data_IF_158321337960
#
_entry.id   IF_158321337960
#
_cell.length_a   1.000
_cell.length_b   1.000
_cell.length_c   1.000
_cell.angle_alpha   90.00
_cell.angle_beta   90.00
_cell.angle_gamma   90.00
#
_symmetry.space_group_name_H-M   'P 1'
#
loop_
_entity.id
_entity.type
_entity.pdbx_description
1 polymer ?
#
# COMPACT_ATOMS: atom_id res chain seq x y z
N UNK A 1 -10.40 -11.49 -19.41
CA UNK A 1 -9.10 -11.25 -19.70
C UNK A 1 -8.69 -9.94 -18.52
N UNK A 2 -8.19 -10.46 -17.46
CA UNK A 2 -7.80 -9.64 -16.48
C UNK A 2 -6.46 -8.64 -17.14
N UNK A 3 -6.73 -7.34 -16.63
CA UNK A 3 -5.91 -6.47 -16.91
C UNK A 3 -5.02 -5.88 -15.94
N UNK A 4 -4.16 -6.30 -15.74
CA UNK A 4 -3.20 -5.69 -14.44
C UNK A 4 -3.17 -3.84 -14.46
N UNK A 5 -3.74 -3.56 -13.50
CA UNK A 5 -3.60 -1.57 -13.56
C UNK A 5 -2.36 -1.79 -12.09
N UNK A 6 -1.79 -0.39 -12.28
CA UNK A 6 -1.00 -0.08 -11.44
C UNK A 6 -1.88 1.41 -10.38
N UNK A 7 -1.72 2.27 -9.13
CA UNK A 7 -2.00 3.31 -9.43
C UNK A 7 -0.64 3.79 -8.22
N UNK A 8 0.05 4.59 -8.52
CA UNK A 8 0.90 5.41 -7.29
C UNK A 8 0.55 6.42 -6.72
N UNK A 9 0.99 6.79 -5.33
CA UNK A 9 0.44 7.86 -4.56
C UNK A 9 1.95 7.79 -3.39
N UNK A 10 2.21 9.28 -3.37
CA UNK A 10 3.12 9.91 -2.24
C UNK A 10 2.52 10.66 -1.69
N UNK A 11 3.65 11.00 -0.15
CA UNK A 11 3.45 11.66 0.60
C UNK A 11 4.39 11.80 1.90
N UNK A 12 4.03 12.61 2.78
CA UNK A 12 5.75 13.18 3.27
C UNK A 12 4.86 13.02 4.64
N UNK A 13 5.13 12.26 6.03
CA UNK A 13 5.07 12.31 7.28
C UNK A 13 6.10 13.10 7.89
N UNK A 14 6.04 13.53 8.87
CA UNK A 14 7.32 13.18 10.41
C UNK A 14 7.54 12.49 10.80
N UNK A 15 9.14 12.16 11.53
CA UNK A 15 9.40 11.00 11.61
C UNK A 15 10.33 10.43 11.42
N UNK A 16 11.42 9.49 12.08
CA UNK A 16 12.57 8.56 11.75
C UNK A 16 11.71 7.74 10.66
N UNK A 17 12.51 7.20 10.02
CA UNK A 17 12.36 5.83 8.77
C UNK A 17 11.80 4.54 9.51
N UNK A 18 12.36 4.77 10.26
CA UNK A 18 11.86 3.56 11.40
C UNK A 18 10.54 3.35 12.63
N UNK A 19 10.19 4.20 12.54
CA UNK A 19 9.05 4.63 13.55
C UNK A 19 7.71 4.38 12.56
N UNK A 20 8.03 5.11 11.33
CA UNK A 20 6.98 5.11 10.33
C UNK A 20 7.20 3.75 9.48
N UNK A 21 8.14 2.68 9.89
CA UNK A 21 8.35 1.99 9.16
C UNK A 21 7.09 0.69 9.86
N UNK A 22 7.43 1.10 11.21
CA UNK A 22 6.59 0.03 12.54
C UNK A 22 4.72 0.25 12.15
N UNK A 23 4.82 2.00 11.60
CA UNK A 23 3.56 2.43 11.58
C UNK A 23 2.57 2.17 10.23
N UNK A 24 3.91 1.68 9.26
CA UNK A 24 3.11 1.30 7.97
C UNK A 24 2.64 -0.35 7.70
N UNK A 25 3.51 -0.91 8.82
CA UNK A 25 3.25 -2.04 9.22
C UNK A 25 2.51 -2.72 10.06
N UNK A 26 1.88 -2.01 11.17
CA UNK A 26 0.87 -1.63 11.93
C UNK A 26 -0.37 -1.47 10.74
N UNK A 27 0.02 -0.77 10.16
CA UNK A 27 -1.87 0.30 9.17
C UNK A 27 -1.88 -1.04 8.34
N UNK A 28 -1.03 -1.56 7.91
CA UNK A 28 -1.04 -3.27 6.78
C UNK A 28 -1.48 -4.49 7.81
N UNK A 29 -1.09 -4.98 8.73
CA UNK A 29 -1.89 -5.75 9.29
C UNK A 29 -3.47 -5.47 9.85
N UNK A 30 -3.56 -4.07 10.30
CA UNK A 30 -5.27 -3.50 10.75
C UNK A 30 -5.84 -3.64 9.30
N UNK A 31 -5.40 -3.27 8.22
CA UNK A 31 -5.50 -3.09 6.67
C UNK A 31 -6.66 -4.65 6.38
N UNK A 32 -5.95 -5.74 7.26
CA UNK A 32 -6.31 -7.10 6.86
C UNK A 32 -5.41 -7.16 5.14
N UNK A 33 -4.12 -6.78 5.15
CA UNK A 33 -3.25 -7.13 4.42
C UNK A 33 -2.77 -8.73 5.25
N UNK A 34 -2.12 -9.32 4.10
CA UNK A 34 -1.54 -10.81 4.48
C UNK A 34 -0.19 -10.89 3.79
N UNK A 35 0.40 -11.92 4.07
CA UNK A 35 2.14 -11.99 3.47
C UNK A 35 2.94 -10.79 3.76
N UNK A 36 2.61 -9.93 4.34
CA UNK A 36 3.14 -8.50 4.71
C UNK A 36 5.00 -9.18 4.94
N UNK A 37 5.93 -8.62 3.39
CA UNK A 37 7.05 -8.68 3.82
C UNK A 37 7.93 -7.36 3.96
N UNK A 38 8.50 -7.44 4.70
CA UNK A 38 9.53 -5.71 5.11
C UNK A 38 11.31 -5.99 4.72
N UNK A 39 11.42 -5.61 3.78
CA UNK A 39 12.78 -5.06 3.65
C UNK A 39 13.51 -4.22 4.13
N UNK A 40 14.47 -4.90 5.33
CA UNK A 40 14.89 -3.20 5.97
C UNK A 40 15.82 -2.81 4.62
N UNK A 41 16.93 -3.71 4.28
CA UNK A 41 17.68 -2.92 3.53
C UNK A 41 17.55 -1.87 2.69
N UNK A 42 16.24 -2.52 1.53
CA UNK A 42 15.77 -1.42 0.30
C UNK A 42 14.62 -0.37 1.47
N UNK A 43 14.23 -0.32 2.45
CA UNK A 43 13.17 -0.09 2.93
C UNK A 43 12.03 -0.05 2.30
N UNK A 44 11.62 -1.08 1.74
CA UNK A 44 10.55 -1.48 1.32
C UNK A 44 9.32 -2.50 1.84
N UNK A 45 8.06 -2.33 1.97
CA UNK A 45 7.36 -3.04 2.58
C UNK A 45 6.16 -3.55 1.84
N UNK A 46 6.16 -5.04 1.37
CA UNK A 46 4.65 -5.18 0.26
C UNK A 46 3.97 -6.24 1.18
N UNK A 47 2.91 -6.05 0.56
CA UNK A 47 1.79 -7.12 1.23
C UNK A 47 0.52 -7.18 0.57
N UNK A 48 0.14 -8.50 0.42
CA UNK A 48 -0.73 -8.76 -0.35
C UNK A 48 -2.36 -8.15 0.22
N UNK A 49 -3.63 -7.72 -0.43
CA UNK A 49 -4.61 -7.39 -0.41
C UNK A 49 -5.46 -8.77 -1.30
N UNK A 50 -6.24 -9.20 -0.43
CA UNK A 50 -7.55 -9.97 -0.82
C UNK A 50 -8.75 -10.10 -0.32
N UNK A 51 -9.86 -8.77 -0.63
CA UNK A 51 -11.24 -8.55 0.02
C UNK A 51 -12.33 -9.00 -0.94
N UNK A 52 -13.03 -9.67 -0.35
CA UNK A 52 -14.18 -10.13 -1.50
C UNK A 52 -13.83 -10.09 -2.81
N UNK A 53 -14.04 -9.53 -4.02
CA UNK A 53 -13.77 -9.16 -5.40
C UNK A 53 -12.20 -8.31 -6.03
N UNK A 54 -11.44 -7.89 -4.78
CA UNK A 54 -9.93 -7.45 -4.87
C UNK A 54 -9.22 -8.55 -5.00
N UNK A 55 -8.12 -8.67 -5.73
CA UNK A 55 -6.75 -9.12 -5.02
C UNK A 55 -6.06 -8.49 -6.01
N UNK A 56 -4.89 -7.85 -5.41
CA UNK A 56 -3.73 -7.18 -5.62
C UNK A 56 -2.78 -7.28 -4.40
N UNK A 57 -1.95 -6.48 -5.29
CA UNK A 57 -0.85 -6.33 -4.07
C UNK A 57 -0.26 -4.54 -3.64
N UNK A 58 -0.10 -4.46 -2.34
CA UNK A 58 0.46 -3.15 -1.90
C UNK A 58 2.09 -3.21 -1.61
N UNK A 59 3.06 -1.67 -2.61
CA UNK A 59 4.29 -2.22 -2.07
C UNK A 59 4.85 -0.16 -1.89
N UNK A 60 5.07 -0.42 -0.68
CA UNK A 60 5.44 0.85 -0.07
C UNK A 60 6.76 1.15 0.54
N UNK A 61 7.82 2.10 -0.37
CA UNK A 61 8.99 2.63 -0.02
C UNK A 61 9.02 3.98 0.41
N UNK A 62 9.78 3.57 1.62
CA UNK A 62 10.13 4.71 2.51
C UNK A 62 11.64 5.23 2.31
N UNK A 63 11.77 6.83 2.27
CA UNK A 63 13.01 7.28 2.01
C UNK A 63 13.04 8.47 3.04
N UNK A 64 14.27 8.74 3.44
CA UNK A 64 14.32 9.49 4.39
C UNK A 64 14.21 11.07 3.39
N UNK A 65 13.60 12.16 3.96
CA UNK A 65 13.76 13.19 3.50
C UNK A 65 14.15 14.40 4.99
N UNK A 66 14.99 14.89 5.14
CA UNK A 66 15.75 15.84 6.73
C UNK A 66 14.87 14.80 7.77
N UNK A 67 13.50 15.80 8.32
CA UNK A 67 13.07 15.51 9.61
C UNK A 67 11.67 14.48 9.26
N UNK A 68 11.59 14.52 7.59
CA UNK A 68 10.53 13.62 7.35
C UNK A 68 10.58 12.56 6.58
N UNK A 69 9.78 11.32 6.69
CA UNK A 69 9.56 10.42 6.06
C UNK A 69 8.77 10.32 4.63
N UNK A 70 9.73 10.26 3.70
CA UNK A 70 8.81 10.38 2.36
C UNK A 70 8.18 8.89 2.05
N UNK A 71 6.76 8.64 1.88
CA UNK A 71 5.70 7.18 1.82
C UNK A 71 5.62 7.37 -0.38
N UNK A 72 6.45 6.60 -0.50
CA UNK A 72 5.82 6.00 -2.40
C UNK A 72 5.29 4.70 -1.89
N UNK A 73 3.56 4.50 -2.48
CA UNK A 73 2.87 3.80 -1.99
C UNK A 73 2.34 3.48 -3.91
N UNK A 74 3.03 1.80 -4.29
CA UNK A 74 2.35 1.66 -5.76
C UNK A 74 1.20 0.12 -5.31
N UNK A 75 -0.10 0.30 -5.41
CA UNK A 75 -0.98 -0.64 -5.56
C UNK A 75 -1.43 -1.22 -7.00
N UNK A 76 -1.19 -2.96 -6.54
CA UNK A 76 -1.08 -3.28 -8.23
C UNK A 76 -2.42 -4.40 -7.77
N UNK A 77 -3.60 -4.45 -8.95
CA UNK A 77 -4.94 -5.07 -8.69
C UNK A 77 -5.11 -5.66 -10.20
N UNK A 78 -5.70 -6.61 -10.24
CA UNK A 78 -6.48 -7.43 -11.06
C UNK A 78 -7.53 -6.51 -11.43
N UNK A 79 -7.80 -5.87 -12.54
CA UNK A 79 -9.20 -5.20 -13.43
C UNK A 79 -9.70 -6.08 -14.57
N UNK A 80 -11.27 -7.02 -13.79
CA UNK A 80 -12.11 -7.51 -15.04
C UNK A 80 -12.63 -6.14 -14.98
N UNK A 81 -13.05 -5.98 -16.30
CA UNK A 81 -14.35 -5.09 -17.25
C UNK A 81 -15.71 -4.72 -16.16
N UNK A 82 -15.88 -5.42 -14.95
CA UNK A 82 -17.04 -4.71 -14.08
C UNK A 82 -16.49 -4.09 -13.57
N UNK A 83 -15.07 -3.85 -12.80
CA UNK A 83 -14.76 -3.07 -12.19
C UNK A 83 -14.41 -1.30 -12.46
N UNK A 84 -14.65 -1.14 -13.63
CA UNK A 84 -14.80 0.30 -14.36
C UNK A 84 -15.82 1.13 -13.94
N UNK A 85 -16.94 0.56 -13.67
CA UNK A 85 -18.10 0.61 -13.42
C UNK A 85 -18.56 1.42 -12.27
N UNK A 86 -17.77 0.87 -11.00
CA UNK A 86 -18.00 1.44 -9.37
C UNK A 86 -16.85 1.93 -8.78
N UNK A 87 -15.60 1.22 -9.24
CA UNK A 87 -14.15 1.59 -8.01
C UNK A 87 -13.31 1.01 -8.56
N UNK A 88 -12.36 1.39 -8.54
CA UNK A 88 -11.31 0.85 -8.98
C UNK A 88 -10.37 0.03 -7.99
N UNK A 89 -10.65 -1.12 -7.77
CA UNK A 89 -9.64 -2.31 -7.41
C UNK A 89 -8.58 -1.44 -6.39
N UNK A 90 -7.65 -1.01 -7.17
CA UNK A 90 -6.51 0.09 -6.92
C UNK A 90 -6.68 1.28 -5.27
N UNK A 91 -7.74 1.68 -5.70
CA UNK A 91 -8.61 2.56 -4.50
C UNK A 91 -8.86 2.00 -4.01
N UNK A 92 -9.45 0.63 -3.68
CA UNK A 92 -9.86 -0.01 -2.34
C UNK A 92 -8.38 -0.39 -1.54
N UNK A 93 -7.75 -1.09 -2.41
CA UNK A 93 -6.50 -1.36 -1.84
C UNK A 93 -5.51 -0.06 -0.87
N UNK A 94 -5.59 1.28 -1.62
CA UNK A 94 -5.15 2.62 -1.12
C UNK A 94 -6.07 2.89 -0.12
N UNK A 95 -6.80 2.89 -0.12
CA UNK A 95 -8.24 3.64 1.13
C UNK A 95 -8.08 2.38 1.62
N UNK A 96 -7.76 0.98 1.76
CA UNK A 96 -7.71 -0.11 2.95
C UNK A 96 -6.48 0.52 3.79
N UNK A 97 -5.42 0.76 2.95
CA UNK A 97 -3.97 1.28 3.79
C UNK A 97 -4.06 2.32 4.76
N UNK A 98 -4.32 3.69 3.83
CA UNK A 98 -4.88 5.11 4.65
C UNK A 98 -5.76 5.00 5.17
N UNK A 99 -6.95 3.97 5.61
CA UNK A 99 -7.82 4.50 6.19
C UNK A 99 -7.24 3.84 7.92
N UNK A 100 -6.19 2.29 7.52
CA UNK A 100 -5.37 2.01 8.85
C UNK A 100 -4.28 3.00 9.22
N UNK A 101 -3.48 3.99 8.31
CA UNK A 101 -2.31 4.76 8.68
C UNK A 101 -2.57 5.72 9.44
N UNK A 102 -3.76 6.11 9.96
CA UNK A 102 -4.33 7.33 10.54
C UNK A 102 -3.07 7.37 11.94
#
# INVERSE_FOLDING_TARGET
>A
MAIRKSKQESFEINGKIEEIRQRVERALSNGNFTSIITNNLLNHITGNYKKFSVWGEIKITLSENHEKTKIDIVSTANSDNIFALFSSPNDKILSAFKDNFK
#
